data_IF_500751252582
#
_entry.id   IF_500751252582
#
_cell.length_a   1.000
_cell.length_b   1.000
_cell.length_c   1.000
_cell.angle_alpha   90.00
_cell.angle_beta   90.00
_cell.angle_gamma   90.00
#
_symmetry.space_group_name_H-M   'P 1'
#
loop_
_entity.id
_entity.type
_entity.pdbx_description
1 polymer ?
#
# COMPACT_ATOMS: atom_id res chain seq x y z
N UNK A 1 2.87 -5.46 37.77
CA UNK A 1 3.71 -6.38 36.71
C UNK A 1 2.89 -6.77 35.55
N UNK A 2 2.54 -5.78 34.68
CA UNK A 2 1.62 -6.07 33.16
C UNK A 2 1.85 -5.17 32.10
N UNK A 3 2.51 -4.32 32.63
CA UNK A 3 2.20 -3.16 31.37
C UNK A 3 3.47 -3.37 30.50
N UNK A 4 4.54 -3.53 30.66
CA UNK A 4 5.67 -3.85 29.94
C UNK A 4 5.85 -4.96 28.97
N UNK A 5 4.95 -6.02 29.18
CA UNK A 5 4.20 -7.06 28.32
C UNK A 5 3.97 -6.79 26.73
N UNK A 6 2.70 -6.28 27.24
CA UNK A 6 2.03 -5.03 25.97
C UNK A 6 2.80 -4.38 25.09
N UNK A 7 3.41 -3.68 25.27
CA UNK A 7 4.50 -2.89 24.54
C UNK A 7 5.22 -3.80 23.31
N UNK A 8 5.69 -4.66 24.13
CA UNK A 8 7.07 -5.55 23.13
C UNK A 8 6.39 -6.51 22.08
N UNK A 9 4.78 -6.65 22.19
CA UNK A 9 4.47 -7.56 20.69
C UNK A 9 3.90 -6.18 19.80
N UNK A 10 3.28 -5.30 20.29
CA UNK A 10 3.16 -4.17 19.50
C UNK A 10 4.68 -3.39 18.78
N UNK A 11 5.79 -3.80 19.72
CA UNK A 11 6.54 -3.21 18.47
C UNK A 11 7.16 -4.37 17.84
N UNK A 12 7.16 -5.36 18.35
CA UNK A 12 7.82 -7.23 17.64
C UNK A 12 7.17 -6.94 15.85
N UNK A 13 5.62 -6.34 16.33
CA UNK A 13 4.37 -6.58 15.06
C UNK A 13 4.99 -5.40 14.33
N UNK A 14 5.60 -4.05 14.42
CA UNK A 14 6.05 -2.84 13.73
C UNK A 14 6.96 -3.30 13.18
N UNK A 15 8.05 -4.09 13.75
CA UNK A 15 9.46 -4.29 13.48
C UNK A 15 9.10 -5.57 12.48
N UNK A 16 8.51 -6.06 12.79
CA UNK A 16 7.96 -7.48 11.46
C UNK A 16 7.49 -7.34 9.94
N UNK A 17 6.37 -5.83 10.41
CA UNK A 17 5.67 -5.26 9.43
C UNK A 17 6.82 -4.80 9.15
N UNK A 18 7.88 -3.56 9.24
CA UNK A 18 8.83 -2.92 8.99
C UNK A 18 10.17 -4.04 8.30
N UNK A 19 9.98 -5.36 8.40
CA UNK A 19 10.84 -6.01 7.96
C UNK A 19 10.93 -6.57 6.79
N UNK A 20 8.96 -6.73 6.97
CA UNK A 20 8.29 -7.46 5.62
C UNK A 20 8.12 -6.18 4.84
N UNK A 21 8.29 -5.18 4.85
CA UNK A 21 8.07 -3.74 4.72
C UNK A 21 9.35 -3.54 3.38
N UNK A 22 10.42 -3.38 4.13
CA UNK A 22 11.53 -3.22 3.79
C UNK A 22 12.18 -4.59 2.63
N UNK A 23 11.77 -6.17 3.00
CA UNK A 23 11.86 -7.18 2.02
C UNK A 23 11.43 -6.58 1.11
N UNK A 24 9.72 -6.14 0.54
CA UNK A 24 9.27 -6.39 -0.62
C UNK A 24 9.42 -4.95 -0.98
N UNK A 25 10.11 -3.57 -0.64
CA UNK A 25 10.65 -2.34 -1.51
C UNK A 25 12.24 -2.92 -2.10
N UNK A 26 11.59 -3.74 -2.84
CA UNK A 26 13.41 -3.78 -4.86
C UNK A 26 12.66 -2.56 -4.97
N UNK A 27 13.11 -1.29 -4.85
CA UNK A 27 13.28 0.37 -6.20
C UNK A 27 13.64 -0.38 -7.39
N UNK A 28 12.13 0.09 -7.67
CA UNK A 28 11.51 0.48 -8.94
C UNK A 28 12.28 1.31 -9.70
N UNK A 29 13.43 0.80 -10.46
CA UNK A 29 14.48 1.65 -11.38
C UNK A 29 14.04 1.72 -13.10
N UNK A 30 15.07 2.97 -13.80
CA UNK A 30 14.87 2.78 -14.73
C UNK A 30 15.43 1.48 -15.60
N UNK A 31 16.35 0.83 -15.04
CA UNK A 31 16.82 0.10 -15.55
C UNK A 31 15.92 -1.66 -15.44
N UNK A 32 15.29 -1.63 -14.57
CA UNK A 32 14.43 -2.38 -14.08
C UNK A 32 13.04 -2.34 -14.82
N UNK A 33 12.53 -1.51 -15.30
CA UNK A 33 10.97 -0.85 -15.86
C UNK A 33 11.41 -1.01 -17.44
N UNK A 34 13.19 -1.04 -18.09
CA UNK A 34 13.23 -0.69 -19.38
C UNK A 34 13.53 -2.36 -19.58
N UNK A 35 13.64 -3.69 -18.58
CA UNK A 35 14.27 -5.11 -18.90
C UNK A 35 12.75 -5.94 -18.78
N UNK A 36 12.03 -6.29 -19.40
CA UNK A 36 11.28 -7.01 -19.31
C UNK A 36 11.66 -8.29 -18.61
N UNK A 37 12.95 -9.24 -18.37
CA UNK A 37 13.19 -10.15 -17.64
C UNK A 37 13.39 -9.74 -16.50
N UNK A 38 13.43 -8.15 -16.30
CA UNK A 38 14.16 -8.02 -14.80
C UNK A 38 12.54 -7.37 -14.06
N UNK A 39 11.39 -7.13 -14.96
CA UNK A 39 10.23 -7.03 -13.97
C UNK A 39 9.55 -8.08 -14.01
N UNK A 40 9.58 -9.13 -14.74
CA UNK A 40 9.14 -10.65 -14.69
C UNK A 40 9.46 -11.65 -13.99
N UNK A 41 11.11 -11.04 -13.34
CA UNK A 41 11.59 -11.33 -12.10
C UNK A 41 11.15 -11.00 -10.79
N UNK A 42 10.55 -9.70 -10.91
CA UNK A 42 10.05 -8.86 -9.88
C UNK A 42 8.55 -9.49 -9.66
N UNK A 43 7.94 -9.92 -10.79
CA UNK A 43 6.61 -10.17 -11.10
C UNK A 43 6.45 -11.49 -10.48
N UNK A 44 7.24 -12.36 -10.52
CA UNK A 44 7.28 -13.59 -10.11
C UNK A 44 7.84 -13.55 -8.31
N UNK A 45 8.86 -12.89 -8.10
CA UNK A 45 8.73 -12.38 -6.92
C UNK A 45 8.19 -11.92 -5.62
N UNK A 46 6.81 -10.92 -6.44
CA UNK A 46 5.97 -10.35 -5.82
C UNK A 46 4.85 -11.37 -5.28
N UNK A 47 4.33 -12.36 -6.57
CA UNK A 47 3.46 -13.44 -6.62
C UNK A 47 4.03 -14.79 -5.76
N UNK A 48 5.89 -15.08 -4.94
CA UNK A 48 5.87 -15.61 -3.97
C UNK A 48 6.13 -15.35 -2.79
N UNK A 49 5.68 -14.09 -2.44
CA UNK A 49 5.26 -13.47 -0.78
C UNK A 49 3.89 -13.42 -0.67
N UNK A 50 3.16 -13.01 -1.98
CA UNK A 50 1.87 -12.45 -1.61
C UNK A 50 0.70 -13.48 -1.84
N UNK A 51 -0.20 -13.52 -1.21
CA UNK A 51 -1.82 -14.31 -1.89
C UNK A 51 -1.98 -13.39 -2.87
N UNK A 52 -2.42 -14.50 -4.11
CA UNK A 52 -3.06 -13.92 -5.30
C UNK A 52 -4.35 -14.67 -5.16
N UNK A 53 -4.51 -13.37 -6.25
CA UNK A 53 -6.38 -13.48 -6.53
C UNK A 53 -6.72 -14.00 -7.52
N UNK A 54 -5.69 -14.30 -8.53
CA UNK A 54 -5.64 -15.05 -9.84
C UNK A 54 -5.10 -16.49 -9.90
N UNK A 55 -5.35 -17.49 -10.81
CA UNK A 55 -5.18 -18.55 -11.00
C UNK A 55 -3.65 -18.33 -11.77
N UNK A 56 -2.55 -18.60 -10.99
CA UNK A 56 -1.31 -18.46 -11.99
C UNK A 56 -1.14 -19.32 -13.06
N UNK A 57 -1.63 -20.72 -12.86
CA UNK A 57 -2.02 -21.89 -14.40
C UNK A 57 -2.70 -21.20 -15.15
N UNK A 58 -3.75 -20.40 -15.36
CA UNK A 58 -3.78 -19.80 -16.32
C UNK A 58 -3.30 -18.61 -17.31
N UNK A 59 -2.71 -18.89 -17.90
CA UNK A 59 -1.67 -18.25 -18.86
C UNK A 59 -2.84 -16.89 -19.40
N UNK A 60 -3.38 -16.89 -19.94
CA UNK A 60 -4.34 -15.77 -19.97
C UNK A 60 -4.43 -14.67 -18.94
N UNK A 61 -4.78 -15.12 -17.85
CA UNK A 61 -4.66 -14.62 -16.54
C UNK A 61 -3.13 -13.84 -16.05
N UNK A 62 -2.38 -15.36 -15.85
CA UNK A 62 -1.47 -14.78 -15.73
C UNK A 62 -0.92 -13.38 -16.84
N UNK A 63 -0.70 -13.27 -18.02
CA UNK A 63 -0.52 -12.31 -18.66
C UNK A 63 -1.21 -11.25 -18.37
N UNK A 64 -2.06 -10.71 -18.44
CA UNK A 64 -3.06 -9.67 -18.04
C UNK A 64 -2.29 -8.96 -16.91
N UNK A 65 -2.28 -10.31 -16.00
CA UNK A 65 -1.69 -9.70 -14.27
C UNK A 65 -0.46 -9.05 -14.51
N UNK A 66 0.40 -9.75 -15.55
CA UNK A 66 2.07 -9.31 -15.78
C UNK A 66 1.93 -8.21 -16.23
N UNK A 67 0.86 -7.44 -17.36
CA UNK A 67 0.84 -6.14 -18.05
C UNK A 67 0.39 -5.30 -17.32
N UNK A 68 -0.68 -5.57 -16.16
CA UNK A 68 -0.88 -4.21 -15.15
C UNK A 68 0.34 -4.04 -14.01
N UNK A 69 0.87 -5.25 -14.13
CA UNK A 69 2.04 -4.76 -12.85
C UNK A 69 2.93 -4.10 -14.11
N UNK A 70 3.36 -4.49 -15.12
CA UNK A 70 4.33 -3.79 -15.70
C UNK A 70 4.19 -2.04 -15.82
N UNK A 71 2.51 -1.78 -15.75
CA UNK A 71 1.90 -0.59 -15.91
C UNK A 71 2.38 0.17 -14.25
N UNK A 72 1.90 -0.40 -13.29
CA UNK A 72 2.31 -0.25 -11.85
C UNK A 72 3.73 0.59 -11.46
N UNK A 73 4.58 -0.87 -12.18
CA UNK A 73 6.00 -0.24 -12.02
C UNK A 73 6.29 0.84 -12.81
N UNK A 74 5.97 0.78 -13.66
CA UNK A 74 6.56 2.99 -15.02
C UNK A 74 5.92 3.35 -13.75
N UNK A 75 4.49 3.46 -13.46
CA UNK A 75 3.66 4.68 -12.37
C UNK A 75 4.69 5.15 -11.15
N UNK A 76 5.10 3.66 -10.30
CA UNK A 76 6.19 3.61 -9.39
C UNK A 76 7.26 4.16 -9.41
N UNK A 77 7.75 3.75 -10.51
CA UNK A 77 9.54 5.08 -11.31
C UNK A 77 9.28 6.23 -11.13
N UNK A 78 8.12 6.61 -11.93
CA UNK A 78 8.05 7.96 -12.32
C UNK A 78 7.33 8.59 -11.10
N UNK A 79 6.46 8.35 -10.09
CA UNK A 79 6.20 8.83 -9.27
C UNK A 79 7.25 8.76 -8.33
N UNK A 80 8.34 7.79 -7.90
CA UNK A 80 9.54 8.18 -7.20
C UNK A 80 10.33 9.55 -7.77
N UNK A 81 10.50 9.57 -8.86
CA UNK A 81 11.16 10.55 -9.58
C UNK A 81 10.97 12.08 -9.44
N UNK A 82 9.72 12.06 -9.32
CA UNK A 82 8.82 12.95 -8.77
C UNK A 82 9.15 14.45 -8.02
N UNK A 83 9.68 13.79 -7.08
CA UNK A 83 10.04 14.82 -5.44
C UNK A 83 8.62 14.75 -4.92
N UNK A 84 8.04 13.94 -4.96
CA UNK A 84 6.80 13.67 -3.79
C UNK A 84 7.37 13.23 -2.64
N UNK A 85 6.63 14.12 -1.77
CA UNK A 85 6.71 13.91 -0.14
C UNK A 85 6.49 12.18 0.46
N UNK A 86 5.85 11.81 -0.63
CA UNK A 86 6.08 9.86 -0.52
C UNK A 86 6.65 9.27 -1.40
N UNK A 87 6.53 8.12 -1.28
CA UNK A 87 7.14 6.88 -2.45
C UNK A 87 6.03 5.87 -2.32
N UNK A 88 6.13 5.54 -3.70
CA UNK A 88 5.42 4.35 -3.78
C UNK A 88 6.38 3.02 -4.24
N UNK A 89 5.56 1.82 -3.70
CA UNK A 89 6.49 0.57 -3.55
C UNK A 89 5.75 -0.69 -3.98
N UNK A 90 5.95 -1.71 -4.64
CA UNK A 90 5.23 -2.87 -5.21
C UNK A 90 5.22 -3.45 -3.74
N UNK A 91 3.45 -4.11 -3.62
CA UNK A 91 3.06 -4.58 -2.95
C UNK A 91 1.91 -5.59 -3.27
N UNK A 92 0.97 -5.73 -2.55
CA UNK A 92 0.07 -7.41 -2.75
C UNK A 92 -1.06 -6.82 -4.11
N UNK A 93 -0.99 -5.58 -4.35
CA UNK A 93 -2.11 -4.85 -5.64
C UNK A 93 -1.61 -4.71 -6.95
N UNK A 94 0.05 -4.96 -6.75
CA UNK A 94 0.93 -4.13 -8.43
C UNK A 94 0.19 -4.82 -9.10
N UNK A 95 -0.58 -6.01 -9.37
CA UNK A 95 -0.49 -6.49 -10.87
C UNK A 95 -2.52 -6.27 -10.90
N UNK A 96 -2.90 -5.13 -9.54
CA UNK A 96 -4.53 -5.15 -9.84
C UNK A 96 -4.98 -3.40 -10.73
N UNK A 97 -5.34 -3.44 -11.42
CA UNK A 97 -6.15 -1.96 -11.98
C UNK A 97 -7.21 -1.54 -10.83
N UNK A 98 -6.77 -0.47 -10.73
CA UNK A 98 -7.67 0.63 -9.64
C UNK A 98 -9.19 0.01 -9.86
N UNK A 99 -9.52 0.07 -10.70
CA UNK A 99 -11.42 -0.44 -10.74
C UNK A 99 -11.55 -1.87 -9.96
N UNK A 100 -10.69 -2.88 -10.16
CA UNK A 100 -10.42 -4.16 -9.60
C UNK A 100 -10.04 -4.37 -8.40
N UNK A 101 -9.12 -3.21 -7.28
CA UNK A 101 -9.07 -2.81 -6.33
C UNK A 101 -10.08 -1.91 -5.25
N UNK A 102 -10.82 -1.09 -6.52
CA UNK A 102 -11.92 -0.86 -5.43
C UNK A 102 -12.73 -1.62 -5.30
N UNK A 103 -13.30 -2.89 -6.53
CA UNK A 103 -14.42 -3.34 -6.29
C UNK A 103 -14.28 -4.53 -5.37
N UNK A 104 -13.01 -5.35 -5.16
CA UNK A 104 -12.63 -6.33 -4.70
C UNK A 104 -12.54 -5.78 -2.88
N UNK A 105 -11.71 -4.60 -2.93
CA UNK A 105 -11.17 -3.84 -1.41
C UNK A 105 -12.09 -2.75 -0.97
N UNK A 106 -13.57 -2.17 -1.56
CA UNK A 106 -14.22 -1.20 -1.02
C UNK A 106 -14.30 -1.26 0.44
N UNK A 107 -14.03 -0.04 0.91
CA UNK A 107 -13.68 -0.43 2.31
C UNK A 107 -15.63 0.26 2.74
N UNK A 108 -16.00 -0.28 3.73
CA UNK A 108 -17.12 -0.19 4.64
C UNK A 108 -17.13 2.08 4.31
N UNK A 109 -17.42 2.31 3.75
CA UNK A 109 -18.18 3.54 4.07
C UNK A 109 -18.56 3.97 5.38
N UNK A 110 -18.18 4.20 5.93
CA UNK A 110 -18.48 4.22 7.40
C UNK A 110 -18.89 6.06 7.70
N UNK A 111 -19.99 6.04 7.64
CA UNK A 111 -20.38 7.27 7.83
C UNK A 111 -19.73 8.21 8.54
N UNK A 112 -18.66 9.32 8.18
CA UNK A 112 -18.64 10.43 8.81
C UNK A 112 -19.77 10.57 10.21
N UNK A 113 -19.31 10.31 11.63
CA UNK A 113 -20.19 10.27 12.85
C UNK A 113 -20.45 11.87 12.33
N UNK A 114 -22.07 12.02 12.61
CA UNK A 114 -22.37 13.32 12.31
C UNK A 114 -21.79 14.44 13.68
N UNK A 115 -21.06 15.53 13.14
CA UNK A 115 -20.05 16.38 13.99
C UNK A 115 -21.14 16.57 15.19
N UNK A 116 -20.49 16.19 16.07
CA UNK A 116 -20.78 16.35 17.53
C UNK A 116 -20.15 17.89 17.21
N UNK A 117 -21.63 18.94 17.02
CA UNK A 117 -21.40 20.43 16.82
C UNK A 117 -19.95 20.46 18.35
N UNK A 118 -18.83 20.67 17.58
CA UNK A 118 -17.95 21.44 18.87
C UNK A 118 -18.20 22.55 18.47
N UNK A 119 -18.77 23.18 19.91
CA UNK A 119 -19.63 24.16 20.24
C UNK A 119 -18.32 25.66 19.26
N UNK A 120 -19.43 26.16 18.57
CA UNK A 120 -18.67 27.00 17.41
C UNK A 120 -17.70 28.17 18.63
N UNK A 121 -16.58 28.11 17.66
CA UNK A 121 -15.69 28.85 18.27
C UNK A 121 -15.72 30.05 19.26
N UNK A 122 -17.00 30.63 19.28
CA UNK A 122 -17.17 31.77 20.19
C UNK A 122 -17.35 31.15 21.60
N UNK A 123 -17.76 29.96 21.91
CA UNK A 123 -18.07 29.59 23.36
C UNK A 123 -16.44 29.19 24.28
N UNK A 124 -15.45 28.62 23.31
CA UNK A 124 -14.21 28.78 23.29
C UNK A 124 -13.56 29.96 23.81
N UNK A 125 -14.07 31.03 23.13
CA UNK A 125 -13.45 32.44 22.94
C UNK A 125 -13.86 32.91 24.58
N UNK A 126 -15.15 33.15 24.63
CA UNK A 126 -15.79 33.58 25.91
C UNK A 126 -15.37 32.89 26.95
N UNK A 127 -14.87 31.94 27.72
CA UNK A 127 -14.39 31.26 28.30
C UNK A 127 -13.03 31.53 28.67
N UNK A 128 -11.93 31.67 28.02
CA UNK A 128 -10.55 32.74 27.94
C UNK A 128 -10.73 34.23 28.36
N UNK A 129 -11.91 34.81 28.50
CA UNK A 129 -11.88 36.60 29.13
C UNK A 129 -12.39 36.67 30.26
N UNK A 130 -12.99 35.56 31.41
CA UNK A 130 -13.20 35.59 32.52
C UNK A 130 -11.52 35.03 33.56
#
# INVERSE_FOLDING_TARGET
>A
VTDDILNSEDEAKAKLHKLEFEKLHEEVNDDTVNSEAKLHGLFLKCLSFNDHHFDVEDEKAFKERFENFKDTARFINQHNKSGSSFTCGLNEFSDLILQEFLTAYSWKIYPKKPSQVIASISEYLDNKVN
#
